data_IF_550866386544
#
_entry.id   IF_550866386544
#
_cell.length_a   1.000
_cell.length_b   1.000
_cell.length_c   1.000
_cell.angle_alpha   90.00
_cell.angle_beta   90.00
_cell.angle_gamma   90.00
#
_symmetry.space_group_name_H-M   'P 1'
#
loop_
_entity.id
_entity.type
_entity.pdbx_description
1 polymer ?
#
# COMPACT_ATOMS: atom_id res chain seq x y z
N UNK A 1 11.21 6.09 6.34
CA UNK A 1 11.21 5.32 5.06
C UNK A 1 12.72 5.92 3.86
N UNK A 2 13.71 4.67 3.32
CA UNK A 2 14.39 5.78 2.53
C UNK A 2 13.76 5.26 0.89
N UNK A 3 13.86 6.00 0.01
CA UNK A 3 13.93 6.01 -1.30
C UNK A 3 14.30 6.48 -2.37
N UNK A 4 14.40 5.73 -3.14
CA UNK A 4 15.02 6.17 -4.60
C UNK A 4 14.03 6.96 -5.90
N UNK A 5 13.72 7.13 -6.46
CA UNK A 5 12.92 7.24 -8.00
C UNK A 5 13.98 7.58 -9.17
N UNK A 6 13.66 6.94 -10.01
CA UNK A 6 14.23 7.67 -11.21
C UNK A 6 13.41 7.10 -12.71
N UNK A 7 13.23 7.89 -13.75
CA UNK A 7 12.48 7.52 -15.06
C UNK A 7 11.74 6.46 -15.21
N UNK A 8 10.75 6.75 -13.77
CA UNK A 8 9.82 5.88 -13.92
C UNK A 8 9.84 4.66 -12.81
N UNK A 9 11.37 4.50 -11.98
CA UNK A 9 11.18 2.92 -11.65
C UNK A 9 11.70 3.98 -10.06
N UNK A 10 11.53 2.94 -9.08
CA UNK A 10 10.73 3.24 -7.93
C UNK A 10 11.50 2.47 -6.62
N UNK A 11 12.23 2.65 -5.69
CA UNK A 11 12.65 1.09 -4.88
C UNK A 11 12.55 1.74 -3.72
N UNK A 12 12.04 1.43 -1.99
CA UNK A 12 12.64 2.09 -1.00
C UNK A 12 12.59 0.85 0.23
N UNK A 13 12.81 1.20 1.32
CA UNK A 13 12.47 0.46 2.05
C UNK A 13 12.01 1.46 3.80
N UNK A 14 10.89 0.96 4.08
CA UNK A 14 10.28 1.58 5.22
C UNK A 14 10.21 0.86 6.29
N UNK A 15 10.60 1.27 7.80
CA UNK A 15 10.63 0.77 8.89
C UNK A 15 8.72 1.43 10.04
N UNK A 16 7.76 0.30 9.86
CA UNK A 16 6.66 0.73 10.56
C UNK A 16 6.58 -0.08 11.64
N UNK A 17 6.06 0.90 13.16
CA UNK A 17 6.47 0.40 14.21
C UNK A 17 4.82 0.44 14.59
N UNK A 18 4.09 -0.83 14.98
CA UNK A 18 2.90 -0.85 15.04
C UNK A 18 2.49 -1.06 16.21
N UNK A 19 2.46 -0.02 17.00
CA UNK A 19 1.67 0.28 18.09
C UNK A 19 1.75 -0.18 19.28
N UNK A 20 2.97 -0.67 19.55
CA UNK A 20 3.28 -1.74 20.21
C UNK A 20 4.48 -0.59 21.80
N UNK A 21 4.95 -0.86 22.92
CA UNK A 21 5.36 -0.73 23.88
C UNK A 21 7.44 -0.89 23.82
N UNK A 22 8.11 -0.36 23.64
CA UNK A 22 9.70 -0.09 23.57
C UNK A 22 10.08 -0.05 22.04
N UNK A 23 9.89 1.03 21.73
CA UNK A 23 10.41 1.66 20.15
C UNK A 23 11.62 0.87 19.64
N UNK A 24 12.38 0.59 21.08
CA UNK A 24 14.47 0.86 20.84
C UNK A 24 14.46 -0.78 20.74
N UNK A 25 13.30 -2.08 20.62
CA UNK A 25 13.92 -3.17 20.89
C UNK A 25 13.63 -3.66 18.99
N UNK A 26 14.95 -4.56 18.72
CA UNK A 26 15.15 -5.04 17.85
C UNK A 26 15.27 -6.09 17.67
N UNK A 27 15.62 -6.81 18.63
CA UNK A 27 15.83 -8.33 19.37
C UNK A 27 14.19 -9.06 18.28
N UNK A 28 15.37 -9.83 17.58
CA UNK A 28 14.27 -11.02 16.12
C UNK A 28 13.47 -11.93 17.31
N UNK A 29 12.11 -11.24 16.11
CA UNK A 29 11.07 -12.17 17.23
C UNK A 29 10.06 -11.48 18.19
N UNK A 30 10.69 -10.69 18.57
CA UNK A 30 10.37 -10.01 20.00
C UNK A 30 10.12 -8.49 19.64
N UNK A 31 10.52 -7.83 18.17
CA UNK A 31 10.35 -6.44 17.89
C UNK A 31 8.98 -6.04 17.64
N UNK A 32 8.39 -4.97 17.29
CA UNK A 32 6.99 -4.83 17.18
C UNK A 32 7.31 -3.50 15.74
N UNK A 33 8.67 -3.73 15.39
CA UNK A 33 9.00 -3.34 13.52
C UNK A 33 8.36 -4.39 12.59
N UNK A 34 8.04 -3.49 11.65
CA UNK A 34 8.16 -4.29 10.49
C UNK A 34 8.99 -3.80 9.37
N UNK A 35 10.00 -4.40 9.03
CA UNK A 35 10.83 -3.58 7.96
C UNK A 35 10.47 -4.13 6.49
N UNK A 36 9.79 -3.47 5.63
CA UNK A 36 9.26 -3.88 4.38
C UNK A 36 10.63 -2.68 3.12
N UNK A 37 10.10 -3.65 1.95
CA UNK A 37 11.22 -3.67 0.99
C UNK A 37 10.02 -3.00 -0.14
N UNK A 38 10.39 -2.11 -1.21
CA UNK A 38 9.20 -2.20 -2.37
C UNK A 38 10.43 -2.10 -3.47
N UNK A 39 9.44 -2.29 -4.48
CA UNK A 39 10.17 -2.51 -5.89
C UNK A 39 8.80 -1.52 -6.89
N UNK A 40 9.35 -0.44 -7.64
CA UNK A 40 8.23 -0.15 -8.52
C UNK A 40 8.45 0.13 -9.83
N UNK A 41 7.81 0.18 -11.50
CA UNK A 41 7.70 0.94 -12.63
C UNK A 41 6.49 1.65 -12.77
N UNK A 42 6.66 2.19 -13.02
CA UNK A 42 5.69 3.58 -13.88
C UNK A 42 5.88 3.65 -15.36
N UNK A 43 4.45 3.15 -15.77
CA UNK A 43 4.91 2.51 -17.85
C UNK A 43 4.30 3.89 -18.44
N UNK A 44 3.98 4.28 -17.36
CA UNK A 44 2.67 5.54 -17.84
C UNK A 44 0.78 5.37 -17.89
N UNK A 45 0.92 4.53 -18.80
CA UNK A 45 -0.67 3.78 -18.68
C UNK A 45 -0.84 2.94 -17.47
N UNK A 46 0.25 2.72 -17.01
CA UNK A 46 -0.06 1.13 -15.59
C UNK A 46 1.28 1.36 -15.26
N UNK A 47 0.74 1.53 -14.05
CA UNK A 47 2.26 1.40 -12.91
C UNK A 47 2.17 -0.33 -11.66
N UNK A 48 3.24 -0.56 -11.97
CA UNK A 48 3.20 -1.62 -10.85
C UNK A 48 4.00 -1.59 -9.28
N UNK A 49 3.87 -2.06 -8.73
CA UNK A 49 4.46 -1.61 -7.14
C UNK A 49 4.09 -3.23 -6.35
N UNK A 50 5.54 -3.85 -6.29
CA UNK A 50 5.70 -4.91 -5.03
C UNK A 50 6.13 -4.52 -3.83
N UNK A 51 5.22 -5.24 -2.97
CA UNK A 51 6.15 -4.84 -1.20
C UNK A 51 6.26 -6.24 -0.76
N UNK A 52 7.30 -6.52 0.20
CA UNK A 52 7.90 -7.74 1.12
C UNK A 52 8.15 -7.49 1.96
N UNK A 53 7.49 -7.50 3.31
CA UNK A 53 8.37 -7.87 4.80
C UNK A 53 9.24 -8.45 4.71
N UNK A 54 10.54 -7.96 4.72
CA UNK A 54 11.90 -9.06 5.08
C UNK A 54 12.46 -8.37 6.29
N UNK A 55 11.59 -7.86 7.44
CA UNK A 55 12.05 -7.96 8.77
C UNK A 55 11.30 -7.69 9.55
N UNK A 56 11.47 -7.99 10.92
CA UNK A 56 10.62 -7.54 11.93
C UNK A 56 9.68 -8.74 12.53
N UNK A 57 8.32 -7.87 12.79
CA UNK A 57 7.01 -9.05 13.27
C UNK A 57 5.85 -9.07 12.19
N UNK A 58 6.88 -9.40 11.07
CA UNK A 58 5.87 -9.98 9.91
C UNK A 58 5.01 -11.68 10.44
N UNK A 59 4.20 -12.03 9.28
CA UNK A 59 3.77 -13.40 9.96
C UNK A 59 5.00 -14.23 9.47
N UNK A 60 4.62 -16.03 10.25
CA UNK A 60 5.46 -17.10 10.41
C UNK A 60 4.73 -18.02 9.25
N UNK A 61 4.86 -19.15 8.84
CA UNK A 61 4.53 -20.09 8.15
C UNK A 61 3.88 -20.92 9.08
N UNK A 62 3.94 -22.20 8.69
CA UNK A 62 3.69 -23.03 9.66
C UNK A 62 4.51 -24.02 10.36
N UNK A 63 5.90 -24.14 9.96
CA UNK A 63 6.77 -24.88 10.14
C UNK A 63 7.92 -23.36 10.96
N UNK A 64 7.06 -22.24 11.43
CA UNK A 64 7.89 -20.89 11.94
C UNK A 64 8.76 -20.18 10.81
N UNK A 65 9.05 -20.49 10.01
CA UNK A 65 9.85 -19.42 9.05
C UNK A 65 8.87 -18.16 8.90
N UNK A 66 9.99 -17.11 8.52
CA UNK A 66 9.26 -15.55 8.10
C UNK A 66 9.10 -16.17 6.66
N UNK A 67 7.40 -15.39 6.66
CA UNK A 67 6.42 -15.63 5.71
C UNK A 67 7.01 -14.85 4.09
N UNK A 68 7.36 -13.79 4.61
CA UNK A 68 7.76 -12.65 3.36
C UNK A 68 6.53 -12.21 2.55
N UNK A 69 5.45 -11.75 4.07
CA UNK A 69 4.66 -11.17 3.29
C UNK A 69 4.60 -10.37 2.58
N UNK A 70 3.93 -10.53 1.51
CA UNK A 70 3.91 -9.28 0.10
C UNK A 70 3.15 -8.95 -0.39
N UNK A 71 2.60 -7.72 -0.88
CA UNK A 71 1.38 -7.45 -1.66
C UNK A 71 2.07 -6.61 -2.85
N UNK A 72 1.51 -6.99 -4.32
CA UNK A 72 1.74 -6.21 -5.09
C UNK A 72 0.41 -5.57 -5.68
N UNK A 73 0.72 -4.35 -6.65
CA UNK A 73 -0.66 -3.09 -6.96
C UNK A 73 0.04 -2.90 -8.63
N UNK A 74 -1.20 -2.92 -9.75
CA UNK A 74 -1.38 -2.27 -10.55
C UNK A 74 -2.16 -1.65 -10.62
N UNK A 75 -1.55 -0.12 -10.98
CA UNK A 75 -3.05 1.33 -11.32
C UNK A 75 -2.75 1.53 -12.44
N UNK A 76 -3.93 1.64 -13.09
CA UNK A 76 -3.70 2.63 -14.48
C UNK A 76 -4.58 3.70 -14.19
N UNK A 77 -3.64 5.13 -14.46
CA UNK A 77 -4.64 6.43 -14.37
C UNK A 77 -5.22 6.80 -15.95
N UNK A 78 -6.39 7.29 -15.93
CA UNK A 78 -7.01 8.02 -16.58
C UNK A 78 -7.54 9.09 -16.75
N UNK A 79 -8.15 10.14 -18.14
CA UNK A 79 -9.13 11.12 -17.75
C UNK A 79 -10.05 11.02 -18.58
N UNK A 80 -11.39 11.45 -17.49
CA UNK A 80 -12.45 11.34 -17.79
C UNK A 80 -13.74 12.48 -17.27
N UNK A 81 -14.36 13.36 -17.72
CA UNK A 81 -15.52 14.22 -17.39
C UNK A 81 -14.60 15.43 -16.70
N UNK A 82 -12.90 15.71 -17.65
CA UNK A 82 -12.05 16.54 -16.72
C UNK A 82 -11.88 16.33 -15.54
N UNK A 83 -12.06 14.99 -15.03
CA UNK A 83 -11.14 15.19 -13.56
C UNK A 83 -10.14 14.11 -13.81
N UNK A 84 -9.19 13.35 -13.09
CA UNK A 84 -8.40 12.97 -13.09
C UNK A 84 -8.86 11.48 -12.25
N UNK A 85 -8.37 10.44 -12.57
CA UNK A 85 -8.78 8.92 -12.53
C UNK A 85 -7.82 8.24 -11.79
N UNK A 86 -7.96 7.32 -11.04
CA UNK A 86 -6.97 5.65 -11.44
C UNK A 86 -7.90 4.68 -10.78
N UNK A 87 -8.28 3.64 -11.45
CA UNK A 87 -8.22 2.35 -10.85
C UNK A 87 -7.28 1.48 -10.28
N UNK A 88 -7.30 0.75 -9.05
CA UNK A 88 -6.41 -0.31 -8.77
C UNK A 88 -6.74 -1.51 -8.73
N UNK A 89 -6.35 -2.46 -8.53
CA UNK A 89 -6.16 -3.85 -8.36
C UNK A 89 -5.10 -4.25 -7.40
N UNK A 90 -5.25 -4.73 -6.02
CA UNK A 90 -4.19 -5.20 -5.27
C UNK A 90 -4.25 -6.38 -4.70
N UNK A 91 -3.22 -7.23 -4.76
CA UNK A 91 -3.00 -8.68 -4.33
C UNK A 91 -1.99 -9.21 -3.59
N UNK A 92 -2.19 -9.96 -2.54
CA UNK A 92 -1.47 -10.74 -1.79
C UNK A 92 -1.26 -12.10 -2.28
N UNK A 93 0.10 -12.62 -3.02
CA UNK A 93 0.67 -13.65 -3.24
C UNK A 93 0.35 -14.85 -2.37
N UNK A 94 0.62 -14.74 -1.35
CA UNK A 94 0.88 -15.42 -0.12
C UNK A 94 0.67 -14.83 0.83
N UNK A 95 -0.81 -16.09 1.81
CA UNK A 95 -1.17 -15.14 2.51
C UNK A 95 -0.72 -16.00 4.02
N UNK A 96 -0.02 -15.33 5.31
CA UNK A 96 -0.24 -16.24 6.42
C UNK A 96 -0.74 -15.61 7.42
N UNK A 97 -0.86 -16.26 8.47
CA UNK A 97 -1.58 -15.90 10.19
C UNK A 97 -0.78 -14.76 10.76
N UNK A 98 -1.32 -13.63 11.38
CA UNK A 98 -0.88 -12.76 11.70
C UNK A 98 0.25 -11.82 10.88
N UNK A 99 0.50 -11.69 9.65
CA UNK A 99 0.64 -11.18 8.60
C UNK A 99 0.40 -9.82 8.75
N UNK A 100 0.96 -8.75 8.32
CA UNK A 100 1.28 -7.11 8.33
C UNK A 100 -0.06 -7.44 7.21
N UNK A 101 0.02 -7.56 5.97
CA UNK A 101 -1.23 -7.27 5.22
C UNK A 101 -2.43 -8.20 5.28
N UNK A 102 -2.45 -8.78 6.28
CA UNK A 102 -3.98 -9.46 6.94
C UNK A 102 -5.11 -9.59 5.90
N UNK A 103 -4.90 -10.94 5.16
CA UNK A 103 -6.11 -11.25 4.28
C UNK A 103 -6.85 -12.75 5.35
N UNK A 104 -7.99 -12.50 5.54
CA UNK A 104 -8.87 -13.42 6.03
C UNK A 104 -8.78 -14.82 5.45
N UNK A 105 -7.99 -14.90 4.77
CA UNK A 105 -7.16 -16.47 3.96
C UNK A 105 -5.69 -16.65 4.40
N UNK A 106 -5.28 -17.78 4.81
CA UNK A 106 -4.08 -17.99 5.07
C UNK A 106 -3.70 -19.24 4.57
N UNK A 107 -2.47 -19.16 3.91
CA UNK A 107 -1.57 -20.03 2.51
C UNK A 107 -2.26 -19.75 1.15
N UNK A 108 -3.13 -18.84 0.92
CA UNK A 108 -2.76 -18.75 -0.73
C UNK A 108 -3.46 -17.19 -1.39
N UNK A 109 -3.44 -17.36 -2.75
CA UNK A 109 -3.40 -15.78 -3.20
C UNK A 109 -4.97 -15.39 -2.57
N UNK A 110 -4.44 -13.66 -2.57
CA UNK A 110 -5.83 -13.15 -2.39
C UNK A 110 -6.00 -12.02 -2.96
N UNK A 111 -7.07 -11.26 -3.43
CA UNK A 111 -7.11 -9.66 -3.93
C UNK A 111 -8.27 -9.38 -2.84
N UNK A 112 -7.17 -8.32 -2.29
CA UNK A 112 -7.50 -7.28 -0.97
C UNK A 112 -7.40 -6.40 -0.83
N UNK A 113 -7.27 -5.44 -2.25
CA UNK A 113 -7.95 -4.40 -2.91
C UNK A 113 -8.49 -3.99 -4.48
N UNK A 114 -9.19 -3.41 -4.53
CA UNK A 114 -9.99 -2.84 -5.78
C UNK A 114 -10.36 -1.76 -5.61
N UNK A 115 -9.77 -0.55 -6.37
CA UNK A 115 -10.55 0.72 -5.85
C UNK A 115 -10.60 1.42 -7.01
N UNK A 116 -10.98 2.75 -7.12
CA UNK A 116 -11.52 3.40 -8.02
C UNK A 116 -11.55 4.93 -7.17
N UNK A 117 -10.83 5.85 -8.07
CA UNK A 117 -10.44 7.21 -6.99
C UNK A 117 -10.35 8.27 -8.20
N UNK A 118 -11.25 9.14 -7.88
CA UNK A 118 -11.18 10.61 -8.71
C UNK A 118 -10.56 11.73 -8.08
N UNK A 119 -9.87 12.42 -8.78
CA UNK A 119 -9.46 13.63 -8.02
C UNK A 119 -9.41 14.81 -8.89
N UNK A 120 -10.16 15.85 -8.14
CA UNK A 120 -9.34 17.32 -9.33
C UNK A 120 -8.67 18.33 -7.99
N UNK A 121 -7.83 19.32 -8.81
CA UNK A 121 -7.38 20.22 -8.43
C UNK A 121 -8.90 21.42 -8.37
N UNK A 122 -9.11 21.81 -6.78
CA UNK A 122 -10.16 22.99 -7.04
C UNK A 122 -9.10 24.36 -6.48
N UNK A 123 -9.27 24.84 -7.35
CA UNK A 123 -8.52 26.68 -7.07
C UNK A 123 -9.38 27.71 -6.21
N UNK A 124 -8.72 27.76 -5.16
CA UNK A 124 -9.06 28.30 -3.90
C UNK A 124 -9.11 29.92 -4.44
N UNK A 125 -7.88 30.14 -4.85
CA UNK A 125 -7.36 32.21 -4.78
C UNK A 125 -6.60 31.42 -6.37
N UNK A 126 -5.94 33.13 -6.55
CA UNK A 126 -5.37 32.58 -8.29
C UNK A 126 -3.50 32.02 -7.74
N UNK A 127 -3.29 31.91 -6.03
CA UNK A 127 -1.95 31.58 -6.07
C UNK A 127 -2.21 30.45 -5.01
N UNK A 128 -3.74 29.91 -5.05
CA UNK A 128 -3.96 28.55 -3.74
C UNK A 128 -4.72 27.55 -4.56
N UNK A 129 -4.49 26.42 -4.95
CA UNK A 129 -5.08 25.22 -4.93
C UNK A 129 -4.57 24.10 -4.45
N UNK A 130 -6.08 23.20 -3.58
CA UNK A 130 -6.51 22.48 -3.19
C UNK A 130 -6.54 21.05 -3.80
N UNK A 131 -5.94 20.19 -3.67
CA UNK A 131 -5.91 18.86 -4.33
C UNK A 131 -7.03 18.22 -3.85
N UNK A 132 -8.13 18.02 -3.94
CA UNK A 132 -9.27 16.71 -3.51
C UNK A 132 -9.46 15.69 -4.36
N UNK A 133 -9.82 14.57 -3.48
CA UNK A 133 -10.31 13.17 -3.91
C UNK A 133 -11.15 12.46 -3.17
N UNK A 134 -11.72 12.06 -3.96
CA UNK A 134 -12.94 10.58 -3.22
C UNK A 134 -12.28 9.17 -4.35
N UNK A 135 -12.64 8.48 -2.97
CA UNK A 135 -12.26 6.76 -3.21
C UNK A 135 -12.82 6.29 -2.64
N UNK A 136 -13.81 5.08 -3.96
CA UNK A 136 -14.34 3.35 -3.52
C UNK A 136 -13.15 2.53 -3.35
N UNK A 137 -12.93 1.51 -2.07
CA UNK A 137 -12.05 0.95 -2.25
C UNK A 137 -12.90 -0.40 -1.58
N UNK A 138 -12.85 -1.46 -2.11
CA UNK A 138 -12.84 -3.22 -1.64
C UNK A 138 -12.47 -3.72 -1.43
N UNK A 139 -12.11 -4.56 -0.21
CA UNK A 139 -11.42 -5.67 0.05
C UNK A 139 -12.15 -6.94 -0.38
N UNK A 140 -12.19 -7.13 -1.22
CA UNK A 140 -12.91 -8.91 -1.58
C UNK A 140 -13.01 -10.05 -0.74
N UNK A 141 -11.10 -10.29 -0.03
CA UNK A 141 -10.90 -10.98 0.88
C UNK A 141 -11.78 -11.14 2.08
N UNK A 142 -12.00 -9.68 3.33
CA UNK A 142 -12.52 -9.53 3.94
C UNK A 142 -14.15 -8.98 3.62
N UNK A 143 -14.51 -9.09 2.64
CA UNK A 143 -15.65 -8.50 1.97
C UNK A 143 -15.97 -7.24 2.58
N UNK A 144 -15.35 -6.41 3.20
CA UNK A 144 -15.07 -5.22 3.36
C UNK A 144 -15.29 -4.19 2.01
N UNK A 145 -15.84 -2.83 2.58
CA UNK A 145 -16.07 -1.60 1.36
C UNK A 145 -16.04 -0.50 2.03
N UNK A 146 -14.97 0.39 1.66
CA UNK A 146 -14.75 2.08 1.66
C UNK A 146 -15.13 2.92 0.63
N UNK A 147 -15.37 3.85 1.74
CA UNK A 147 -15.44 5.60 1.07
C UNK A 147 -15.00 6.32 1.75
N UNK A 148 -13.64 7.16 1.10
CA UNK A 148 -13.08 8.04 1.26
C UNK A 148 -13.01 9.18 0.62
N UNK A 149 -13.07 10.70 1.16
CA UNK A 149 -12.60 11.56 0.92
C UNK A 149 -11.65 12.15 1.43
N UNK A 150 -11.35 12.96 0.58
CA UNK A 150 -9.61 13.25 1.06
C UNK A 150 -9.44 15.21 0.36
N UNK A 151 -8.51 15.65 1.03
CA UNK A 151 -7.88 17.15 0.51
C UNK A 151 -6.38 16.78 0.59
N UNK A 152 -5.09 17.68 -0.02
CA UNK A 152 -3.89 17.78 0.60
C UNK A 152 -3.52 19.08 0.38
N UNK A 153 -2.96 19.32 2.13
CA UNK A 153 -2.63 20.34 2.00
C UNK A 153 -1.12 20.69 1.63
N UNK A 154 -0.37 21.50 0.61
CA UNK A 154 1.20 21.99 0.56
C UNK A 154 1.65 22.58 0.92
N UNK A 155 2.20 23.05 2.13
CA UNK A 155 2.96 24.39 2.43
C UNK A 155 3.87 24.50 1.48
#
# INVERSE_FOLDING_TARGET
TAAYSAGGFNIGITDYWCNAEKYFLYDAHKTAHVFEANIGYDFGPLSLQWYTNFAGADGVKDNGDRAYMSYVELTAPFKLGGLDWSASIGAIPYCAYNGFYAANISGDFAVNNIALKVSKDLKVTDSFTIPVFGQIATNPSTQAAYFVIGFTIQP
#
